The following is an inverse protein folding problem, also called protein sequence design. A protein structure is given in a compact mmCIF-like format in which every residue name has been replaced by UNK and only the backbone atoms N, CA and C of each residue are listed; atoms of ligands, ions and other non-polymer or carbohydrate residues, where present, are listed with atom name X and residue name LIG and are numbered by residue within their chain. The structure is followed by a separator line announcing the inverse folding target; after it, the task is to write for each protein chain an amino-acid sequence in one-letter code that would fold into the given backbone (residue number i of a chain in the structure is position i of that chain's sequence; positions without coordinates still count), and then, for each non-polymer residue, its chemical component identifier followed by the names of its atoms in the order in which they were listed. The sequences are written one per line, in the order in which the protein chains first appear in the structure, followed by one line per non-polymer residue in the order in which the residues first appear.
data_IF_977924318401
#
_entry.id   IF_977924318401
#
_cell.length_a   1.000
_cell.length_b   1.000
_cell.length_c   1.000
_cell.angle_alpha   90.00
_cell.angle_beta   90.00
_cell.angle_gamma   90.00
#
_symmetry.space_group_name_H-M   'P 1'
#
loop_
_entity.id
_entity.type
_entity.pdbx_description
1 polymer ?
#
# COMPACT_ATOMS: atom_id res chain seq x y z
N UNK A 1 26.24 -5.74 5.56
CA UNK A 1 25.30 -4.49 4.99
C UNK A 1 25.64 -3.70 3.94
N UNK A 2 25.56 -4.13 2.49
CA UNK A 2 26.23 -3.44 1.43
C UNK A 2 25.51 -2.54 1.11
N UNK A 3 25.61 -1.38 0.85
CA UNK A 3 24.58 -0.11 0.24
C UNK A 3 25.04 0.33 -0.58
N UNK A 4 24.25 0.81 -1.86
CA UNK A 4 24.63 1.53 -2.67
C UNK A 4 23.54 3.06 -2.90
N UNK A 5 24.21 4.64 -2.98
CA UNK A 5 23.41 4.95 -3.19
C UNK A 5 22.90 5.63 -4.68
N UNK A 6 22.39 5.99 -4.96
CA UNK A 6 21.78 6.53 -6.61
C UNK A 6 21.41 7.97 -6.49
N UNK A 7 21.54 8.78 -7.33
CA UNK A 7 20.77 9.97 -7.22
C UNK A 7 20.04 10.21 -8.71
N UNK A 8 18.49 10.13 -7.98
CA UNK A 8 17.50 10.16 -9.17
C UNK A 8 17.69 11.84 -9.90
N UNK A 9 18.20 13.18 -9.08
CA UNK A 9 18.28 14.36 -10.12
C UNK A 9 19.27 14.14 -10.96
N UNK A 10 20.17 13.45 -11.21
CA UNK A 10 20.97 13.09 -12.07
C UNK A 10 20.47 11.82 -13.35
N UNK A 11 19.59 11.38 -12.97
CA UNK A 11 19.08 10.24 -14.29
C UNK A 11 17.55 10.12 -14.73
N UNK A 12 17.16 9.82 -15.66
CA UNK A 12 15.76 9.50 -15.61
C UNK A 12 15.13 8.20 -15.34
N UNK A 13 13.94 8.49 -15.11
CA UNK A 13 13.54 6.94 -14.86
C UNK A 13 13.87 5.59 -15.20
N UNK A 14 14.15 5.55 -16.65
CA UNK A 14 14.63 4.58 -17.02
C UNK A 14 16.00 4.20 -16.96
N UNK A 15 17.18 5.32 -16.80
CA UNK A 15 18.35 4.64 -16.38
C UNK A 15 18.58 4.14 -14.74
N UNK A 16 17.31 4.96 -13.82
CA UNK A 16 17.27 5.02 -12.26
C UNK A 16 16.96 3.32 -11.86
N UNK A 17 15.65 2.90 -13.01
CA UNK A 17 15.18 1.80 -12.83
C UNK A 17 16.35 0.16 -13.36
N UNK A 18 16.93 0.72 -14.40
CA UNK A 18 18.13 -0.08 -14.57
C UNK A 18 19.24 -0.86 -13.55
N UNK A 19 19.59 0.80 -13.39
CA UNK A 19 20.31 0.86 -12.12
C UNK A 19 20.48 0.21 -10.66
N UNK A 20 18.87 0.32 -10.03
CA UNK A 20 18.20 -0.27 -9.31
C UNK A 20 18.13 -1.96 -9.40
N UNK A 21 17.77 -2.02 -10.62
CA UNK A 21 17.65 -3.91 -10.74
C UNK A 21 19.01 -4.07 -10.84
N UNK A 22 19.98 -3.75 -11.26
CA UNK A 22 21.66 -4.00 -11.40
C UNK A 22 22.00 -4.27 -10.34
N UNK A 23 21.82 -3.23 -9.44
CA UNK A 23 22.29 -2.91 -7.95
C UNK A 23 21.27 -4.26 -7.09
N UNK A 24 19.99 -4.61 -7.28
CA UNK A 24 19.57 -5.51 -6.41
C UNK A 24 20.09 -6.60 -6.22
N UNK A 25 21.02 -7.28 -7.27
CA UNK A 25 21.85 -8.51 -7.04
C UNK A 25 22.95 -8.27 -6.18
N UNK A 26 23.80 -6.92 -5.68
CA UNK A 26 24.55 -7.31 -5.40
C UNK A 26 24.67 -6.47 -4.10
N UNK A 27 23.66 -5.77 -3.91
CA UNK A 27 23.32 -4.76 -2.50
C UNK A 27 22.46 -5.39 -1.74
N UNK A 28 22.51 -5.10 -0.39
CA UNK A 28 21.44 -5.66 0.54
C UNK A 28 20.06 -4.53 0.40
N UNK A 29 21.09 -3.70 0.51
CA UNK A 29 19.88 -1.92 0.56
C UNK A 29 20.45 -0.90 -0.40
N UNK A 30 19.40 -0.35 -1.26
CA UNK A 30 20.20 0.85 -2.23
C UNK A 30 19.21 2.15 -1.30
N UNK A 31 19.72 3.15 -1.06
CA UNK A 31 18.91 4.76 -0.99
C UNK A 31 19.01 5.62 -2.40
N UNK A 32 17.79 5.96 -2.68
CA UNK A 32 17.43 6.96 -3.62
C UNK A 32 17.10 7.84 -3.54
N UNK A 33 18.37 8.58 -3.40
CA UNK A 33 18.08 10.41 -3.07
C UNK A 33 17.15 10.88 -4.05
N UNK A 34 16.77 12.52 -4.18
CA UNK A 34 16.41 13.27 -4.49
C UNK A 34 15.07 12.48 -5.60
N UNK A 35 14.33 12.02 -5.17
CA UNK A 35 13.49 11.30 -6.69
C UNK A 35 12.34 12.30 -6.86
N UNK A 36 12.41 13.60 -6.25
CA UNK A 36 11.47 14.85 -6.60
C UNK A 36 10.35 14.50 -7.31
N UNK A 37 9.34 13.69 -6.69
CA UNK A 37 7.71 13.28 -7.61
C UNK A 37 7.92 12.53 -8.45
N UNK A 38 9.72 12.03 -8.84
CA UNK A 38 9.32 10.95 -10.31
C UNK A 38 8.82 10.28 -10.79
N UNK A 39 7.82 9.55 -11.29
CA UNK A 39 6.92 8.81 -11.48
C UNK A 39 7.63 7.02 -12.43
N UNK A 40 6.73 6.34 -11.82
CA UNK A 40 7.62 4.63 -12.59
C UNK A 40 9.26 4.23 -11.81
N UNK A 41 9.29 4.88 -10.36
CA UNK A 41 10.29 4.47 -9.69
C UNK A 41 10.38 3.39 -9.07
N UNK A 42 11.16 2.23 -8.97
CA UNK A 42 11.82 1.21 -8.26
C UNK A 42 10.51 0.13 -9.21
N UNK A 43 10.15 0.18 -10.48
CA UNK A 43 9.09 -0.34 -11.64
C UNK A 43 10.03 -2.04 -11.79
N UNK A 44 9.15 -2.94 -11.60
CA UNK A 44 9.34 -4.33 -11.78
C UNK A 44 10.13 -5.16 -11.47
N UNK A 45 11.14 -4.97 -10.13
CA UNK A 45 12.25 -5.26 -9.29
C UNK A 45 11.79 -6.47 -8.92
N UNK A 46 12.36 -7.67 -8.87
CA UNK A 46 12.23 -9.08 -8.80
C UNK A 46 13.19 -9.73 -7.58
N UNK A 47 14.07 -8.92 -7.48
CA UNK A 47 14.73 -9.26 -6.02
C UNK A 47 14.53 -8.91 -4.66
N UNK A 48 14.98 -9.81 -3.42
CA UNK A 48 14.56 -9.25 -2.12
C UNK A 48 15.73 -8.45 -1.92
N UNK A 49 15.43 -6.82 -1.83
CA UNK A 49 16.66 -6.04 -1.45
C UNK A 49 15.62 -4.87 -0.99
N UNK A 50 16.42 -4.28 -0.11
CA UNK A 50 16.16 -3.12 0.87
C UNK A 50 15.57 -1.74 -0.05
N UNK A 51 14.53 -0.93 -0.83
CA UNK A 51 15.02 0.16 -1.13
C UNK A 51 14.20 1.26 -0.46
N UNK A 52 15.15 2.58 -0.01
CA UNK A 52 14.57 3.60 0.37
C UNK A 52 14.88 4.54 -0.24
N UNK A 53 13.54 5.22 -0.54
CA UNK A 53 13.51 6.56 -1.11
C UNK A 53 13.28 7.79 -0.18
N UNK A 54 14.29 8.59 -0.54
CA UNK A 54 14.66 9.60 0.01
C UNK A 54 13.88 11.13 0.07
N UNK A 55 12.59 10.66 0.01
CA UNK A 55 11.34 12.32 -0.32
C UNK A 55 10.13 11.56 -1.14
N UNK A 56 9.41 12.71 -1.05
CA UNK A 56 8.03 11.93 -1.93
C UNK A 56 8.49 11.71 -3.92
N UNK A 57 7.64 10.96 -4.10
CA UNK A 57 7.68 10.13 -4.96
C UNK A 57 6.12 10.16 -6.32
N UNK A 58 6.17 10.06 -7.76
CA UNK A 58 5.33 10.23 -8.35
C UNK A 58 4.52 8.26 -8.76
N UNK A 59 3.52 8.95 -9.66
CA UNK A 59 2.86 8.17 -9.65
C UNK A 59 3.61 6.63 -10.57
N UNK A 60 2.85 5.67 -10.24
CA UNK A 60 3.20 4.09 -10.37
C UNK A 60 4.97 3.74 -9.42
N UNK A 61 5.08 4.08 -8.68
CA UNK A 61 6.33 3.77 -7.62
C UNK A 61 6.26 2.75 -7.11
N UNK A 62 6.97 1.80 -7.31
CA UNK A 62 6.70 -0.16 -6.67
C UNK A 62 6.22 -0.75 -7.60
N UNK A 63 5.79 -0.42 -8.65
CA UNK A 63 4.93 -0.91 -10.00
C UNK A 63 5.52 -2.56 -10.09
N UNK A 64 4.37 -3.72 -10.22
CA UNK A 64 4.73 -5.07 -10.65
C UNK A 64 5.99 -5.55 -10.14
N UNK A 65 6.48 -4.90 -8.66
CA UNK A 65 7.37 -5.85 -8.28
C UNK A 65 7.00 -7.37 -7.01
N UNK A 66 7.93 -7.77 -7.12
CA UNK A 66 7.95 -9.21 -6.59
C UNK A 66 9.20 -9.06 -5.44
N UNK A 67 8.93 -8.86 -4.01
CA UNK A 67 9.65 -9.01 -3.16
C UNK A 67 10.75 -7.83 -2.51
N UNK A 68 10.80 -6.93 -3.41
CA UNK A 68 11.50 -5.63 -2.48
C UNK A 68 10.85 -5.11 -1.41
N UNK A 69 11.46 -5.01 -0.43
CA UNK A 69 10.89 -3.91 0.48
C UNK A 69 11.48 -2.98 0.27
N UNK A 70 10.22 -1.56 -0.22
CA UNK A 70 10.30 -0.56 -0.33
C UNK A 70 9.84 0.09 0.62
N UNK A 71 10.68 1.38 0.78
CA UNK A 71 10.39 2.55 1.90
C UNK A 71 10.66 4.08 1.11
N UNK A 72 9.11 4.59 1.40
CA UNK A 72 9.11 6.05 0.70
C UNK A 72 9.23 6.93 2.04
N UNK A 73 10.41 7.86 2.22
CA UNK A 73 10.19 8.84 3.38
C UNK A 73 9.52 10.09 2.64
N UNK A 74 8.58 9.98 2.15
CA UNK A 74 7.65 11.08 1.97
C UNK A 74 6.20 10.90 1.35
N UNK A 75 5.55 11.69 0.66
CA UNK A 75 4.47 11.14 -0.34
C UNK A 75 4.61 10.03 -1.69
N UNK A 76 4.09 9.54 -1.57
CA UNK A 76 3.41 8.76 -3.30
C UNK A 76 2.69 9.57 -3.93
N UNK A 77 2.52 9.50 -5.39
CA UNK A 77 1.52 9.49 -6.24
C UNK A 77 0.50 8.30 -6.65
N UNK A 78 -0.25 8.28 -7.66
CA UNK A 78 -1.21 7.58 -8.06
C UNK A 78 -1.05 5.63 -7.68
N UNK A 79 -1.49 4.91 -7.45
CA UNK A 79 -1.25 3.72 -7.94
C UNK A 79 0.25 3.51 -7.45
N UNK A 80 1.04 3.72 -6.08
CA UNK A 80 1.46 3.28 -5.74
C UNK A 80 1.93 1.77 -5.31
N UNK A 81 2.67 1.17 -5.39
CA UNK A 81 2.64 -0.72 -4.91
C UNK A 81 1.81 -1.22 -6.08
N UNK A 82 1.20 -0.58 -6.91
CA UNK A 82 0.27 -1.08 -8.43
C UNK A 82 0.89 -2.31 -9.02
N UNK A 83 -0.03 -3.82 -8.87
CA UNK A 83 0.33 -4.97 -9.33
C UNK A 83 1.48 -5.64 -8.66
N UNK A 84 1.66 -5.54 -7.80
CA UNK A 84 2.27 -6.17 -6.59
C UNK A 84 2.25 -7.61 -6.13
N UNK A 85 3.42 -8.28 -7.08
CA UNK A 85 2.83 -9.70 -6.33
C UNK A 85 3.77 -10.58 -5.04
N UNK A 86 4.59 -9.52 -4.21
CA UNK A 86 5.21 -10.39 -3.16
C UNK A 86 6.12 -8.69 -2.90
N UNK A 87 6.61 -8.66 -1.50
CA UNK A 87 7.14 -7.46 -0.91
C UNK A 87 6.59 -6.71 0.05
N UNK A 88 7.06 -5.43 0.13
CA UNK A 88 6.59 -4.80 0.90
C UNK A 88 6.54 -3.37 0.42
N UNK A 89 5.65 -2.77 0.52
CA UNK A 89 5.74 -0.72 0.10
C UNK A 89 5.22 0.11 1.13
N UNK A 90 6.30 1.12 2.02
CA UNK A 90 5.74 1.22 2.89
C UNK A 90 5.88 2.90 2.53
N UNK A 91 4.42 3.93 3.06
CA UNK A 91 4.74 5.31 2.76
C UNK A 91 4.37 6.31 4.04
N UNK A 92 5.07 7.17 4.22
CA UNK A 92 5.45 7.80 5.28
C UNK A 92 4.40 8.38 5.49
N UNK A 93 4.28 9.25 4.70
CA UNK A 93 2.98 10.58 4.15
C UNK A 93 2.00 9.61 3.62
N UNK A 94 1.23 10.38 2.56
CA UNK A 94 0.32 9.92 1.91
C UNK A 94 0.44 9.02 0.43
N UNK A 95 -0.70 9.13 -0.08
CA UNK A 95 -1.05 8.78 -1.24
C UNK A 95 -1.82 9.21 -2.12
N UNK A 96 -2.08 9.54 -3.51
CA UNK A 96 -3.10 9.56 -4.43
C UNK A 96 -4.08 8.41 -4.61
N UNK A 97 -4.63 8.14 -5.70
CA UNK A 97 -5.70 7.11 -5.85
C UNK A 97 -4.87 6.05 -6.26
N UNK A 98 -5.44 4.93 -5.87
CA UNK A 98 -5.27 4.06 -6.73
C UNK A 98 -4.01 3.03 -5.72
N UNK A 99 -4.05 3.07 -4.80
CA UNK A 99 -2.88 2.66 -3.69
C UNK A 99 -2.71 1.39 -3.69
N UNK A 100 -1.96 0.16 -4.27
CA UNK A 100 -2.21 -0.94 -3.95
C UNK A 100 -3.16 -1.44 -4.71
N UNK A 101 -3.80 -0.80 -5.90
CA UNK A 101 -4.38 -1.38 -7.31
C UNK A 101 -3.75 -2.44 -7.59
N UNK A 102 -4.46 -3.76 -7.76
CA UNK A 102 -4.59 -4.86 -8.85
C UNK A 102 -3.39 -5.94 -7.54
N UNK A 103 -3.09 -5.65 -6.50
CA UNK A 103 -2.13 -6.56 -5.87
C UNK A 103 -2.38 -8.00 -6.22
N UNK A 104 -1.44 -9.10 -6.26
CA UNK A 104 -1.57 -10.31 -5.84
C UNK A 104 -1.06 -11.02 -5.16
N UNK A 105 -0.58 -10.50 -3.55
CA UNK A 105 0.47 -10.61 -2.84
C UNK A 105 1.21 -9.38 -2.16
N UNK A 106 2.22 -9.54 -1.22
CA UNK A 106 3.02 -8.67 -0.47
C UNK A 106 1.84 -7.86 0.33
N UNK A 107 2.40 -6.02 0.78
CA UNK A 107 2.07 -5.47 1.86
C UNK A 107 2.26 -4.00 1.08
N UNK A 108 1.05 -3.02 0.90
CA UNK A 108 1.25 -2.08 1.26
C UNK A 108 0.95 -1.16 2.31
N UNK A 109 1.63 -0.19 2.71
CA UNK A 109 1.67 0.58 4.19
C UNK A 109 1.53 2.08 3.57
N UNK A 110 0.54 2.61 4.02
CA UNK A 110 -0.06 4.37 3.74
C UNK A 110 -0.22 5.23 5.22
N UNK A 111 0.97 5.54 5.91
CA UNK A 111 0.87 5.97 7.18
C UNK A 111 -0.08 7.05 7.25
N UNK A 112 -0.43 7.69 6.37
CA UNK A 112 -1.46 8.84 6.09
C UNK A 112 -2.52 8.63 5.43
N UNK A 113 -3.20 9.60 4.60
CA UNK A 113 -4.42 9.19 4.31
C UNK A 113 -4.22 8.95 2.71
N UNK A 114 -5.45 7.97 2.03
CA UNK A 114 -5.11 8.14 0.66
C UNK A 114 -6.34 8.47 -0.70
N UNK A 115 -6.08 8.56 -1.68
CA UNK A 115 -7.43 8.98 -2.46
C UNK A 115 -8.38 7.66 -2.66
N UNK A 116 -8.90 7.82 -3.88
CA UNK A 116 -9.32 7.09 -4.09
C UNK A 116 -9.24 5.79 -4.97
N UNK A 117 -10.47 4.44 -4.52
CA UNK A 117 -10.19 3.25 -5.11
C UNK A 117 -9.08 2.38 -5.03
N UNK A 118 -8.83 3.10 -3.43
CA UNK A 118 -7.40 1.60 -3.05
C UNK A 118 -7.99 0.22 -3.24
N UNK A 119 -6.57 -0.19 -3.68
CA UNK A 119 -6.70 -1.66 -3.67
C UNK A 119 -8.37 -2.12 -4.79
N UNK A 120 -8.39 -0.91 -5.75
CA UNK A 120 -9.32 -1.47 -7.24
C UNK A 120 -8.36 -2.79 -7.47
N UNK A 121 -9.41 -3.75 -7.52
CA UNK A 121 -9.08 -4.87 -8.62
C UNK A 121 -7.81 -5.93 -7.60
N UNK A 122 -8.15 -5.72 -6.10
CA UNK A 122 -6.99 -6.89 -5.31
C UNK A 122 -7.25 -8.14 -5.74
N UNK A 123 -6.54 -8.90 -5.60
CA UNK A 123 -6.78 -10.33 -5.82
C UNK A 123 -6.26 -11.17 -4.49
N UNK A 124 -5.13 -10.40 -3.76
CA UNK A 124 -4.84 -11.08 -2.58
C UNK A 124 -3.78 -9.92 -1.80
N UNK A 125 -3.19 -10.18 -0.68
CA UNK A 125 -2.16 -9.55 0.18
C UNK A 125 -3.08 -8.66 1.10
N UNK A 126 -2.18 -7.65 1.31
CA UNK A 126 -2.67 -6.70 2.72
C UNK A 126 -2.40 -5.14 2.38
N UNK A 127 -3.70 -4.38 2.31
CA UNK A 127 -2.86 -3.24 2.11
C UNK A 127 -3.68 -2.05 3.68
N UNK A 128 -2.61 -1.33 4.07
CA UNK A 128 -3.07 -0.61 5.99
C UNK A 128 -2.87 0.65 5.36
N UNK A 129 -3.68 1.53 5.85
CA UNK A 129 -4.02 3.18 5.45
C UNK A 129 -4.31 3.45 7.17
N UNK A 130 -3.32 4.33 7.55
CA UNK A 130 -2.89 5.10 8.83
C UNK A 130 -4.21 5.99 8.79
N UNK A 131 -4.38 6.72 7.77
CA UNK A 131 -5.54 8.07 7.54
C UNK A 131 -6.89 7.44 7.12
N UNK A 132 -7.46 8.10 6.73
CA UNK A 132 -8.58 7.98 5.49
C UNK A 132 -8.21 7.33 4.23
N UNK A 133 -9.40 7.06 3.99
CA UNK A 133 -9.62 6.40 2.15
C UNK A 133 -10.63 7.27 1.32
N UNK A 134 -10.73 7.48 0.02
CA UNK A 134 -11.52 8.07 -0.99
C UNK A 134 -12.87 7.33 -0.89
N UNK A 135 -13.33 7.06 -2.41
CA UNK A 135 -14.60 6.85 -2.44
C UNK A 135 -14.07 5.08 -3.60
N UNK A 136 -14.90 4.29 -3.37
CA UNK A 136 -14.54 2.82 -3.85
C UNK A 136 -13.03 2.13 -3.49
N UNK A 137 -13.15 2.69 -2.49
CA UNK A 137 -12.30 1.56 -1.75
C UNK A 137 -12.78 0.21 -1.83
N UNK A 138 -11.99 -1.03 -2.29
CA UNK A 138 -12.22 -1.96 -2.76
C UNK A 138 -12.67 -2.39 -3.53
N UNK A 139 -12.98 -1.29 -4.89
CA UNK A 139 -14.02 -2.00 -5.81
C UNK A 139 -13.30 -2.91 -6.84
N UNK A 140 -13.93 -3.64 -7.15
CA UNK A 140 -14.02 -4.97 -7.79
C UNK A 140 -13.07 -5.95 -6.75
N UNK A 141 -12.94 -5.66 -6.12
CA UNK A 141 -11.78 -6.98 -4.82
C UNK A 141 -11.91 -8.18 -4.96
N UNK A 142 -11.03 -9.15 -5.10
CA UNK A 142 -11.90 -10.42 -5.30
C UNK A 142 -10.81 -11.13 -4.30
N UNK A 143 -10.23 -10.62 -3.51
CA UNK A 143 -9.43 -11.42 -2.28
C UNK A 143 -9.00 -10.60 -1.11
N UNK A 144 -8.03 -10.82 -0.86
CA UNK A 144 -7.07 -10.42 0.91
C UNK A 144 -7.78 -9.67 1.57
N UNK A 145 -7.08 -8.47 2.11
CA UNK A 145 -8.17 -7.85 3.07
C UNK A 145 -7.06 -5.88 3.40
N UNK A 146 -7.89 -5.24 3.31
CA UNK A 146 -7.44 -3.40 3.40
C UNK A 146 -7.91 -3.14 5.01
N UNK A 147 -6.84 -2.68 5.16
CA UNK A 147 -7.30 -2.05 6.68
C UNK A 147 -7.03 -0.35 6.76
N UNK A 148 -7.98 0.16 7.42
CA UNK A 148 -8.35 1.54 7.34
C UNK A 148 -8.77 2.09 8.54
N UNK A 149 -7.76 3.01 9.18
CA UNK A 149 -7.63 3.65 10.75
C UNK A 149 -8.60 5.08 10.74
N UNK A 150 -8.33 5.58 9.50
CA UNK A 150 -9.39 6.80 9.35
C UNK A 150 -10.89 6.42 8.74
N UNK A 151 -11.77 7.41 8.60
CA UNK A 151 -12.84 7.00 7.59
C UNK A 151 -13.04 6.73 6.26
N UNK A 152 -13.40 6.51 6.21
CA UNK A 152 -13.92 5.65 4.00
C UNK A 152 -15.59 6.33 3.24
N UNK A 153 -15.10 7.25 2.33
CA UNK A 153 -15.77 7.47 1.21
C UNK A 153 -16.95 6.71 1.23
N UNK A 154 -17.62 7.25 0.06
CA UNK A 154 -18.96 6.35 -0.78
C UNK A 154 -18.69 5.10 -1.63
N UNK A 155 -19.40 4.24 -1.57
CA UNK A 155 -19.33 3.38 -2.46
C UNK A 155 -17.98 2.18 -1.96
N UNK A 156 -17.81 2.36 -0.58
CA UNK A 156 -17.16 1.10 -0.16
C UNK A 156 -17.29 -0.14 -0.15
N UNK A 157 -16.11 -0.94 -1.39
CA UNK A 157 -16.15 -2.53 -1.94
C UNK A 157 -17.47 -2.48 -2.79
N UNK A 158 -17.47 -1.94 -3.94
CA UNK A 158 -18.36 -1.68 -4.68
C UNK A 158 -18.19 -2.98 -5.52
N UNK A 159 -18.62 -3.89 -5.89
CA UNK A 159 -18.72 -5.42 -6.88
C UNK A 159 -17.74 -5.85 -6.34
N UNK A 160 -17.33 -6.03 -4.86
CA UNK A 160 -16.59 -6.74 -4.69
C UNK A 160 -17.11 -8.44 -4.74
N UNK A 161 -15.93 -9.29 -4.92
CA UNK A 161 -15.87 -10.81 -5.30
C UNK A 161 -16.00 -11.22 -3.74
N UNK A 162 -14.42 -10.98 -3.27
CA UNK A 162 -14.11 -11.79 -1.87
C UNK A 162 -13.00 -10.77 -1.48
N UNK A 163 -12.71 -10.78 -0.24
CA UNK A 163 -11.84 -10.80 0.66
C UNK A 163 -12.92 -9.00 2.02
N UNK A 164 -11.51 -9.03 2.67
CA UNK A 164 -12.43 -8.17 3.61
C UNK A 164 -11.58 -6.77 4.01
N UNK A 165 -12.71 -5.54 4.56
CA UNK A 165 -11.89 -4.36 4.47
C UNK A 165 -12.19 -4.08 6.04
N UNK A 166 -11.27 -4.07 6.63
CA UNK A 166 -11.33 -3.19 8.46
C UNK A 166 -11.46 -1.77 8.23
N UNK A 167 -12.40 -1.22 8.39
CA UNK A 167 -12.31 0.33 9.07
C UNK A 167 -12.79 0.82 10.70
N UNK A 168 -12.29 1.55 10.93
CA UNK A 168 -12.23 2.37 11.99
C UNK A 168 -13.07 3.05 12.21
N UNK A 169 -12.88 4.01 11.44
CA UNK A 169 -13.67 5.52 10.97
C UNK A 169 -14.86 5.13 10.68
N UNK A 170 -15.77 6.14 10.28
CA UNK A 170 -17.08 6.29 9.58
C UNK A 170 -16.87 5.59 7.85
N UNK A 171 -17.84 4.73 7.86
CA UNK A 171 -17.97 4.25 6.12
C UNK A 171 -19.38 5.28 6.00
N UNK A 172 -19.01 6.09 4.93
CA UNK A 172 -20.36 6.99 3.91
C UNK A 172 -21.23 6.30 3.64
N UNK A 173 -21.09 5.14 2.76
CA UNK A 173 -22.05 4.21 1.88
C UNK A 173 -20.99 2.65 1.65
N UNK A 174 -22.02 1.62 1.34
CA UNK A 174 -21.51 0.52 1.19
C UNK A 174 -21.93 0.19 -0.53
N UNK A 175 -20.81 0.24 -1.84
CA UNK A 175 -21.18 -0.02 -2.09
C UNK A 175 -22.17 -1.26 -2.92
N UNK A 176 -22.05 -2.07 -3.83
CA UNK A 176 -23.08 -2.81 -4.55
C UNK A 176 -22.38 -4.67 -4.17
N UNK A 177 -22.82 -5.92 -3.46
CA UNK A 177 -22.51 -6.56 -3.04
C UNK A 177 -22.02 -6.31 -1.93
N UNK A 178 -21.33 -5.62 -0.95
CA UNK A 178 -21.17 -5.09 0.29
C UNK A 178 -21.72 -5.42 1.45
N UNK A 179 -21.57 -6.28 2.50
CA UNK A 179 -22.29 -6.06 3.49
C UNK A 179 -21.32 -5.96 4.93
N UNK A 180 -22.09 -5.68 5.61
CA UNK A 180 -21.19 -5.20 7.35
C UNK A 180 -21.49 -6.63 8.19
N UNK A 181 -20.36 -6.78 8.80
CA UNK A 181 -20.31 -8.25 9.90
C UNK A 181 -19.56 -7.64 11.01
N UNK A 182 -19.30 -8.72 11.77
CA UNK A 182 -19.06 -8.36 13.15
C UNK A 182 -17.58 -9.35 13.16
N UNK A 183 -16.78 -8.08 14.14
CA UNK A 183 -15.54 -8.88 14.08
C UNK A 183 -15.38 -9.57 15.03
N UNK A 184 -14.81 -10.73 14.25
CA UNK A 184 -14.29 -12.26 15.15
C UNK A 184 -13.04 -11.71 16.36
N UNK A 185 -12.92 -12.68 16.88
CA UNK A 185 -11.69 -12.55 18.05
C UNK A 185 -10.63 -12.73 17.36
N UNK A 186 -10.46 -13.64 16.19
CA UNK A 186 -9.26 -13.53 15.41
C UNK A 186 -9.42 -12.67 14.78
N UNK A 187 -10.25 -12.36 14.11
CA UNK A 187 -9.93 -10.42 13.75
C UNK A 187 -8.92 -9.90 14.35
N UNK A 188 -9.43 -9.82 15.68
CA UNK A 188 -8.45 -8.67 16.69
C UNK A 188 -7.34 -8.69 16.92
N UNK A 189 -7.38 -10.22 16.83
CA UNK A 189 -5.54 -11.18 17.30
C UNK A 189 -4.97 -10.23 15.70
N UNK A 190 -5.16 -11.02 15.15
CA UNK A 190 -4.39 -10.23 13.85
C UNK A 190 -4.42 -8.93 13.09
N UNK A 191 -5.11 -8.24 13.29
CA UNK A 191 -5.49 -6.84 13.23
C UNK A 191 -3.75 -5.99 13.87
N UNK A 192 -3.86 -6.44 15.30
CA UNK A 192 -3.26 -6.13 16.70
C UNK A 192 -2.13 -6.61 15.82
N UNK A 193 -1.62 -7.30 15.57
CA UNK A 193 -0.06 -8.05 15.06
C UNK A 193 0.33 -6.89 14.16
N UNK A 194 -1.01 -7.20 12.80
CA UNK A 194 -0.30 -6.31 11.78
C UNK A 194 -0.58 -4.48 12.13
N UNK A 195 -0.66 -3.97 13.05
CA UNK A 195 -0.40 -2.91 13.35
C UNK A 195 0.00 -2.46 14.06
N UNK A 196 0.85 -3.40 14.83
CA UNK A 196 1.98 -3.68 15.90
C UNK A 196 3.43 -3.35 15.04
N UNK A 197 3.66 -4.44 13.95
CA UNK A 197 4.19 -4.26 12.76
C UNK A 197 4.89 -3.24 11.90
N UNK A 198 3.68 -2.43 12.03
CA UNK A 198 4.00 -1.03 11.56
C UNK A 198 3.83 -0.18 11.93
N UNK A 199 4.03 -0.11 13.61
CA UNK A 199 4.07 0.81 14.78
C UNK A 199 3.15 1.80 14.27
N UNK A 200 1.42 0.92 13.96
CA UNK A 200 0.28 1.60 13.47
C UNK A 200 -0.55 1.53 15.30
N UNK A 201 -0.82 2.30 15.98
CA UNK A 201 -1.28 1.99 17.45
C UNK A 201 -2.97 1.58 17.44
N UNK A 202 -3.55 0.80 17.99
CA UNK A 202 -5.15 0.35 18.26
C UNK A 202 -4.86 1.54 19.63
N UNK A 203 -4.32 1.99 20.06
CA UNK A 203 -4.61 2.57 21.13
C UNK A 203 -5.75 3.27 21.83
N UNK A 204 -6.85 3.56 20.45
CA UNK A 204 -7.71 3.71 20.72
C UNK A 204 -9.22 3.29 19.79
N UNK A 205 -9.12 2.21 19.69
CA UNK A 205 -9.89 1.43 19.21
C UNK A 205 -10.99 1.01 20.58
N UNK A 206 -12.18 2.12 20.81
CA UNK A 206 -13.19 1.32 20.90
C UNK A 206 -13.95 0.96 20.17
N UNK A 207 -14.07 -0.44 20.51
CA UNK A 207 -14.91 -1.28 19.72
C UNK A 207 -14.86 -0.91 18.03
N UNK A 208 -13.79 -1.34 16.86
CA UNK A 208 -14.53 -1.39 15.02
C UNK A 208 -15.26 -1.53 14.99
N UNK A 209 -16.17 -0.87 14.95
CA UNK A 209 -17.83 -1.00 14.67
C UNK A 209 -17.94 -1.76 12.97
N UNK A 210 -17.23 -1.29 12.27
CA UNK A 210 -18.36 -2.15 11.02
C UNK A 210 -17.14 -3.22 10.27
N UNK A 211 -17.73 -3.54 9.23
CA UNK A 211 -16.72 -4.41 8.52
C UNK A 211 -17.45 -4.62 7.02
N UNK A 212 -16.58 -4.75 5.87
CA UNK A 212 -17.58 -4.90 4.62
C UNK A 212 -16.94 -6.33 4.43
N UNK A 213 -17.54 -7.09 4.32
CA UNK A 213 -17.02 -8.49 4.04
C UNK A 213 -18.32 -9.58 2.76
N UNK A 214 -17.86 -10.40 2.11
CA UNK A 214 -18.81 -11.02 1.62
C UNK A 214 -18.77 -12.65 1.72
#
# INVERSE_FOLDING_TARGET
MKIKELDAASLSPRELNSQVKESAKDYDKILIKNPNAMHYLVAGVTDEVNIELDGSVGYFTGTMCDGPKIKINGNAGWFVGDNLTDGEVVVEGSAGDGAGQGIYGGTVVVRKSVGSRTGEIMKNGTIVIGGNSGFMTGIFMMGGRIVILGDVGEDVAESIIRGVIYVKGEVKSLGYNAKIDELTWEDKLELKELLEEYDLSLIHISEPTRHAQI
#
